data_IF_832015477761
#
_entry.id   IF_832015477761
#
_cell.length_a   1.000
_cell.length_b   1.000
_cell.length_c   1.000
_cell.angle_alpha   90.00
_cell.angle_beta   90.00
_cell.angle_gamma   90.00
#
_symmetry.space_group_name_H-M   'P 1'
#
loop_
_entity.id
_entity.type
_entity.pdbx_description
1 polymer ?
#
# COMPACT_ATOMS: atom_id res chain seq x y z
N UNK A 1 -30.59 31.67 32.14
CA UNK A 1 -31.68 31.15 31.11
C UNK A 1 -30.69 30.23 30.11
N UNK A 2 -30.15 29.62 30.05
CA UNK A 2 -28.92 28.93 29.15
C UNK A 2 -28.95 28.81 28.20
N UNK A 3 -27.88 29.83 27.66
CA UNK A 3 -27.94 30.09 25.78
C UNK A 3 -27.26 28.95 25.09
N UNK A 4 -28.10 28.15 24.08
CA UNK A 4 -27.51 26.57 23.60
C UNK A 4 -26.65 27.03 22.44
N UNK A 5 -25.88 27.11 22.74
CA UNK A 5 -24.86 26.91 21.42
C UNK A 5 -24.75 26.50 20.20
N UNK A 6 -25.55 27.03 18.91
CA UNK A 6 -26.01 26.29 18.02
C UNK A 6 -24.58 25.58 17.57
N UNK A 7 -24.14 24.66 17.76
CA UNK A 7 -22.71 23.52 16.89
C UNK A 7 -23.27 23.87 15.57
N UNK A 8 -22.63 25.05 14.66
CA UNK A 8 -22.69 25.22 13.30
C UNK A 8 -22.30 24.19 12.71
N UNK A 9 -23.05 22.90 11.71
CA UNK A 9 -22.92 22.14 11.52
C UNK A 9 -21.56 22.00 10.07
N UNK A 10 -21.56 23.52 9.45
CA UNK A 10 -20.98 23.61 8.52
C UNK A 10 -19.53 23.81 8.56
N UNK A 11 -18.89 23.92 10.05
CA UNK A 11 -17.69 23.95 10.39
C UNK A 11 -17.12 22.36 11.05
N UNK A 12 -17.78 21.35 10.44
CA UNK A 12 -17.88 19.85 10.97
C UNK A 12 -17.49 19.67 10.19
N UNK A 13 -18.39 19.54 8.24
CA UNK A 13 -18.01 19.22 7.10
C UNK A 13 -16.60 19.82 6.53
N UNK A 14 -16.36 21.42 6.90
CA UNK A 14 -15.21 21.28 6.61
C UNK A 14 -14.18 21.24 7.40
N UNK A 15 -14.03 20.63 8.64
CA UNK A 15 -13.06 20.29 9.52
C UNK A 15 -13.04 17.94 8.39
N UNK A 16 -14.11 17.36 8.41
CA UNK A 16 -14.42 16.39 7.72
C UNK A 16 -13.41 16.19 6.52
N UNK A 17 -13.40 16.88 5.11
CA UNK A 17 -13.08 17.19 4.49
C UNK A 17 -11.75 17.81 4.55
N UNK A 18 -11.18 18.50 4.97
CA UNK A 18 -9.40 18.48 4.96
C UNK A 18 -9.42 17.61 5.30
N UNK A 19 -10.05 16.50 7.03
CA UNK A 19 -9.51 15.21 7.48
C UNK A 19 -9.21 14.13 6.03
N UNK A 20 -10.43 14.22 5.20
CA UNK A 20 -10.34 13.34 4.60
C UNK A 20 -9.14 13.40 3.29
N UNK A 21 -8.80 15.22 3.01
CA UNK A 21 -8.02 15.39 2.06
C UNK A 21 -6.74 15.10 2.56
N UNK A 22 -6.38 15.03 4.19
CA UNK A 22 -4.88 15.03 4.60
C UNK A 22 -4.69 13.54 4.67
N UNK A 23 -6.06 12.92 5.27
CA UNK A 23 -5.67 11.42 5.00
C UNK A 23 -5.21 10.62 3.87
N UNK A 24 -5.95 10.90 2.73
CA UNK A 24 -5.80 10.60 1.36
C UNK A 24 -3.82 11.19 0.72
N UNK A 25 -3.91 12.54 1.26
CA UNK A 25 -2.78 12.91 0.80
C UNK A 25 -1.37 12.63 1.21
N UNK A 26 -2.10 11.65 3.06
CA UNK A 26 -0.64 11.09 3.61
C UNK A 26 -0.86 9.64 3.08
N UNK A 27 -1.81 9.06 2.73
CA UNK A 27 -1.90 7.45 2.49
C UNK A 27 -1.09 6.87 1.25
N UNK A 28 -0.30 6.43 0.83
CA UNK A 28 0.19 5.01 0.12
C UNK A 28 -0.87 4.78 -0.72
N UNK A 29 -2.36 5.28 -1.23
CA UNK A 29 -3.15 4.27 -2.00
C UNK A 29 -3.10 4.04 -3.35
N UNK A 30 -1.84 4.24 -3.88
CA UNK A 30 -1.15 4.18 -5.29
C UNK A 30 -1.05 2.82 -5.04
N UNK A 31 -0.24 2.12 -3.83
CA UNK A 31 0.17 1.18 -3.53
C UNK A 31 -0.78 0.15 -3.64
N UNK A 32 -2.34 0.18 -3.49
CA UNK A 32 -2.95 -0.86 -3.99
C UNK A 32 -2.90 -0.95 -5.32
N UNK A 33 -2.51 -0.26 -6.13
CA UNK A 33 -3.15 -0.53 -7.56
C UNK A 33 -1.93 -1.47 -7.86
N UNK A 34 -1.09 -1.47 -6.87
CA UNK A 34 0.12 -2.83 -7.54
C UNK A 34 -0.30 -4.12 -6.76
N UNK A 35 -1.20 -4.33 -6.05
CA UNK A 35 -1.44 -5.81 -5.65
C UNK A 35 -1.89 -6.59 -6.74
N UNK A 36 -1.95 -5.93 -7.88
CA UNK A 36 -1.97 -7.25 -9.01
C UNK A 36 -0.95 -7.68 -9.75
N UNK A 37 0.07 -6.63 -9.46
CA UNK A 37 1.85 -6.97 -9.24
C UNK A 37 2.51 -8.00 -8.82
N UNK A 38 1.78 -8.25 -7.51
CA UNK A 38 2.28 -9.37 -6.44
C UNK A 38 1.89 -10.60 -6.85
N UNK A 39 0.42 -10.84 -7.52
CA UNK A 39 0.18 -12.13 -8.05
C UNK A 39 0.63 -12.60 -9.30
N UNK A 40 1.28 -10.93 -10.26
CA UNK A 40 1.74 -12.18 -11.35
C UNK A 40 3.23 -12.37 -11.29
N UNK A 41 4.16 -11.70 -10.04
CA UNK A 41 4.98 -11.77 -9.66
C UNK A 41 5.00 -13.62 -8.73
N UNK A 42 4.02 -14.03 -7.96
CA UNK A 42 4.08 -15.06 -7.37
C UNK A 42 4.07 -16.10 -8.56
N UNK A 43 3.18 -15.77 -9.02
CA UNK A 43 2.93 -16.60 -10.71
C UNK A 43 4.31 -17.15 -11.02
N UNK A 44 4.91 -16.35 -11.04
CA UNK A 44 6.47 -16.32 -12.29
C UNK A 44 7.29 -17.24 -11.42
N UNK A 45 7.10 -17.12 -9.85
CA UNK A 45 7.96 -17.87 -8.54
C UNK A 45 7.41 -19.15 -8.95
N UNK A 46 6.15 -19.32 -8.75
CA UNK A 46 5.46 -20.63 -9.22
C UNK A 46 6.08 -21.35 -10.04
N UNK A 47 6.13 -20.80 -11.41
CA UNK A 47 6.67 -21.38 -12.88
C UNK A 47 7.92 -22.04 -12.63
N UNK A 48 8.81 -21.09 -11.98
CA UNK A 48 10.72 -20.91 -11.99
C UNK A 48 10.68 -21.82 -11.41
N UNK A 49 10.27 -22.44 -9.74
CA UNK A 49 10.74 -22.98 -8.73
C UNK A 49 9.61 -24.10 -8.54
N UNK A 50 8.95 -24.33 -8.97
CA UNK A 50 7.62 -25.28 -8.98
C UNK A 50 6.18 -24.84 -8.02
N UNK A 51 7.35 -24.96 -6.45
CA UNK A 51 6.00 -24.55 -5.44
C UNK A 51 6.74 -23.69 -4.68
N UNK A 52 6.21 -22.62 -4.33
CA UNK A 52 6.64 -21.91 -3.56
C UNK A 52 5.37 -21.41 -2.70
N UNK A 53 5.20 -21.27 -1.44
CA UNK A 53 4.01 -21.09 -0.66
C UNK A 53 4.01 -19.14 -0.87
N UNK A 54 2.52 -18.81 -0.98
CA UNK A 54 2.06 -16.96 -0.94
C UNK A 54 3.25 -16.15 0.27
N UNK A 55 3.19 -17.07 1.25
CA UNK A 55 3.76 -16.40 2.64
C UNK A 55 5.38 -16.26 2.51
N UNK A 56 5.84 -17.49 1.48
CA UNK A 56 7.46 -17.77 1.53
C UNK A 56 7.98 -16.57 0.53
N UNK A 57 7.32 -16.51 -0.61
CA UNK A 57 7.48 -15.68 -1.24
C UNK A 57 7.16 -14.08 -1.25
N UNK A 58 6.14 -13.57 0.03
CA UNK A 58 6.58 -12.18 1.02
C UNK A 58 7.85 -11.97 1.70
N UNK A 59 7.90 -13.10 2.42
CA UNK A 59 9.50 -13.11 2.98
C UNK A 59 10.27 -12.98 2.45
N UNK A 60 10.25 -13.54 1.28
CA UNK A 60 12.02 -13.15 0.12
C UNK A 60 12.26 -12.18 -0.07
N UNK A 61 10.55 -11.39 -0.49
CA UNK A 61 10.77 -9.91 -0.76
C UNK A 61 10.81 -9.41 0.16
N UNK A 62 10.03 -9.29 0.78
CA UNK A 62 9.92 -8.02 1.65
C UNK A 62 10.52 -8.58 2.98
N UNK A 63 11.52 -9.05 3.38
CA UNK A 63 12.32 -9.58 4.57
C UNK A 63 14.19 -9.69 4.11
N UNK A 64 14.01 -10.04 2.85
CA UNK A 64 15.26 -10.45 2.22
C UNK A 64 15.50 -9.55 1.02
N UNK A 65 15.53 -8.17 1.24
CA UNK A 65 16.12 -7.81 -0.27
C UNK A 65 17.57 -7.66 -0.51
N UNK A 66 18.26 -7.98 -1.72
CA UNK A 66 19.45 -8.03 -1.96
C UNK A 66 19.44 -6.94 -3.34
N UNK A 67 19.98 -5.99 -3.55
CA UNK A 67 20.46 -5.12 -5.03
C UNK A 67 20.86 -5.70 -6.16
N UNK A 68 22.21 -6.87 -5.81
CA UNK A 68 22.64 -7.42 -6.48
C UNK A 68 21.55 -8.79 -6.91
N UNK A 69 20.43 -8.84 -7.10
CA UNK A 69 19.88 -9.98 -7.47
C UNK A 69 18.97 -9.57 -8.91
N UNK A 70 19.49 -10.53 -9.64
CA UNK A 70 18.98 -10.32 -11.05
C UNK A 70 17.72 -9.96 -11.26
N UNK A 71 17.02 -10.26 -10.20
CA UNK A 71 15.39 -10.04 -9.94
C UNK A 71 14.83 -8.53 -9.77
N UNK A 72 15.99 -8.24 -9.03
CA UNK A 72 15.92 -6.58 -8.00
C UNK A 72 14.62 -5.65 -8.75
N UNK A 73 14.95 -5.38 -10.23
CA UNK A 73 14.26 -4.92 -11.18
C UNK A 73 12.91 -5.16 -11.15
N UNK A 74 11.96 -6.29 -11.37
CA UNK A 74 10.99 -6.79 -10.80
C UNK A 74 10.54 -6.71 -9.90
N UNK A 75 11.16 -6.62 -8.27
CA UNK A 75 10.80 -6.53 -7.25
C UNK A 75 10.90 -5.19 -6.62
N UNK A 76 11.40 -4.67 -7.23
CA UNK A 76 11.12 -2.63 -6.85
C UNK A 76 9.36 -2.35 -7.97
N UNK A 77 9.05 -3.10 -8.61
CA UNK A 77 7.71 -2.80 -8.71
C UNK A 77 7.03 -3.25 -8.21
N UNK A 78 7.03 -4.58 -7.21
CA UNK A 78 6.01 -4.58 -5.58
C UNK A 78 5.25 -3.38 -5.31
N UNK A 79 4.51 -3.56 -4.44
CA UNK A 79 3.52 -2.64 -3.24
C UNK A 79 4.61 -2.21 -2.19
N UNK A 80 4.90 -1.10 -1.92
CA UNK A 80 5.52 -0.61 -0.66
C UNK A 80 7.32 -0.91 -0.86
N UNK A 81 7.61 -0.69 -2.12
CA UNK A 81 9.22 -0.79 -2.60
C UNK A 81 9.37 0.63 -3.03
N UNK A 82 9.78 1.08 -2.01
CA UNK A 82 10.39 2.25 -2.28
C UNK A 82 11.86 2.41 -2.62
N UNK A 83 12.32 2.90 -3.39
CA UNK A 83 13.75 3.44 -3.65
C UNK A 83 14.69 3.25 -2.57
#
# INVERSE_FOLDING_TARGET
MYLKQQRTGMSRLIATIFFSIYLLSTSELDQFMKIPVVFQHYHEHIRMEGNISFTAFLAEHYLHSDPKDPDYARDMQLPFKTR
#
